data_IF_804666764075
#
_entry.id   IF_804666764075
#
_cell.length_a   1.000
_cell.length_b   1.000
_cell.length_c   1.000
_cell.angle_alpha   90.00
_cell.angle_beta   90.00
_cell.angle_gamma   90.00
#
_symmetry.space_group_name_H-M   'P 1'
#
loop_
_entity.id
_entity.type
_entity.pdbx_description
1 polymer ?
#
# COMPACT_ATOMS: atom_id res chain seq x y z
N UNK A 1 -24.09 14.30 7.08
CA UNK A 1 -22.98 15.01 6.40
C UNK A 1 -21.67 13.63 6.90
N UNK A 2 -21.45 12.80 6.21
CA UNK A 2 -20.23 11.70 6.50
C UNK A 2 -18.35 12.53 6.38
N UNK A 3 -18.32 13.02 7.31
CA UNK A 3 -16.52 13.39 7.24
C UNK A 3 -16.30 12.55 6.80
N UNK A 4 -15.46 11.99 5.41
CA UNK A 4 -14.36 11.18 5.05
C UNK A 4 -12.86 11.57 5.88
N UNK A 5 -13.08 11.27 7.08
CA UNK A 5 -11.21 11.62 7.79
C UNK A 5 -10.84 11.19 6.79
N UNK A 6 -10.09 12.01 6.66
CA UNK A 6 -8.29 11.70 5.19
C UNK A 6 -7.92 10.98 6.62
N UNK A 7 -7.87 10.05 6.54
CA UNK A 7 -7.07 9.44 7.59
C UNK A 7 -4.93 9.75 6.70
N UNK A 8 -4.13 10.64 7.54
CA UNK A 8 -2.91 10.56 7.12
C UNK A 8 -2.22 9.68 7.54
N UNK A 9 -1.25 9.16 6.09
CA UNK A 9 -0.54 8.29 5.99
C UNK A 9 0.22 7.35 7.11
N UNK A 10 -0.21 6.52 8.33
CA UNK A 10 0.33 6.62 9.51
C UNK A 10 2.02 5.69 9.72
N UNK A 11 2.04 5.25 8.67
CA UNK A 11 3.48 4.65 8.70
C UNK A 11 4.48 5.81 8.02
N UNK A 12 5.80 5.76 8.92
CA UNK A 12 6.85 6.41 8.59
C UNK A 12 7.37 6.54 7.22
N UNK A 13 6.95 5.22 6.30
CA UNK A 13 7.46 5.18 5.32
C UNK A 13 6.85 3.95 4.59
N UNK A 14 7.19 3.93 2.75
CA UNK A 14 6.48 2.89 2.63
C UNK A 14 6.11 1.34 3.11
N UNK A 15 4.92 0.84 2.62
CA UNK A 15 4.47 -0.54 3.05
C UNK A 15 4.58 -1.10 2.06
N UNK A 16 4.22 -2.74 2.28
CA UNK A 16 4.19 -3.54 1.51
C UNK A 16 2.69 -4.42 2.17
N UNK A 17 1.65 -4.58 1.25
CA UNK A 17 0.22 -5.26 1.75
C UNK A 17 0.86 -6.69 0.80
N UNK A 18 0.72 -7.92 1.57
CA UNK A 18 1.41 -8.97 1.03
C UNK A 18 0.00 -9.61 0.75
N UNK A 19 -0.56 -10.53 -0.49
CA UNK A 19 -1.39 -10.72 -0.70
C UNK A 19 -1.28 -12.27 -1.53
N UNK A 20 -1.20 -12.77 -0.75
CA UNK A 20 -0.71 -14.36 -0.64
C UNK A 20 -2.10 -15.09 -1.45
N UNK A 21 -2.08 -15.90 -2.59
CA UNK A 21 -2.86 -16.65 -3.16
C UNK A 21 -1.91 -17.83 -3.05
N UNK A 22 -3.10 -19.25 -3.55
CA UNK A 22 -2.90 -20.76 -3.65
C UNK A 22 -1.66 -21.07 -4.57
N UNK A 23 -1.37 -20.31 -5.56
CA UNK A 23 -0.20 -19.98 -6.38
C UNK A 23 0.33 -19.32 -6.49
N UNK A 24 0.42 -17.70 -5.77
CA UNK A 24 1.64 -17.00 -6.02
C UNK A 24 1.04 -15.80 -5.08
N UNK A 25 2.64 -15.52 -4.21
CA UNK A 25 2.55 -14.12 -3.20
C UNK A 25 2.83 -12.44 -3.82
N UNK A 26 2.27 -11.81 -4.12
CA UNK A 26 2.50 -10.55 -4.75
C UNK A 26 2.44 -9.43 -3.36
N UNK A 27 3.19 -8.45 -3.41
CA UNK A 27 3.61 -7.39 -1.98
C UNK A 27 3.07 -6.25 -3.38
N UNK A 28 2.19 -5.68 -2.75
CA UNK A 28 1.80 -3.99 -2.97
C UNK A 28 2.55 -2.87 -2.53
N UNK A 29 3.30 -2.62 -3.14
CA UNK A 29 4.18 -1.31 -2.52
C UNK A 29 3.43 -0.11 -2.68
N UNK A 30 2.60 0.48 -1.10
CA UNK A 30 2.08 1.58 -1.12
C UNK A 30 2.62 2.40 -0.34
N UNK A 31 2.82 3.73 -0.93
CA UNK A 31 3.31 4.86 -0.43
C UNK A 31 2.75 6.56 -0.37
N UNK A 32 2.24 6.45 0.88
CA UNK A 32 1.49 8.21 0.78
C UNK A 32 0.09 7.99 0.56
N UNK A 33 -0.52 6.50 0.26
CA UNK A 33 -1.54 6.60 0.04
C UNK A 33 -1.67 6.57 -2.07
N UNK A 34 -0.48 6.29 -2.17
CA UNK A 34 0.20 6.11 -3.21
C UNK A 34 0.23 4.68 -3.67
N UNK A 35 -0.37 3.54 -4.68
CA UNK A 35 0.23 2.37 -5.37
C UNK A 35 0.82 3.05 -6.43
N UNK A 36 2.34 2.22 -5.52
CA UNK A 36 3.75 2.37 -6.77
C UNK A 36 4.06 1.07 -7.54
N UNK A 37 3.24 -0.07 -6.60
CA UNK A 37 3.49 -1.46 -7.82
C UNK A 37 3.15 -2.17 -7.20
N UNK A 38 3.60 -3.65 -7.83
CA UNK A 38 3.35 -4.91 -6.71
C UNK A 38 4.33 -5.69 -7.44
N UNK A 39 4.69 -6.29 -6.34
CA UNK A 39 6.35 -6.81 -6.40
C UNK A 39 6.29 -8.40 -6.11
N UNK A 40 6.88 -9.48 -6.17
CA UNK A 40 7.06 -11.18 -5.68
C UNK A 40 7.97 -10.94 -4.17
N UNK A 41 8.90 -9.63 -4.27
CA UNK A 41 9.45 -9.92 -3.32
C UNK A 41 10.10 -8.60 -2.55
N UNK A 42 9.83 -8.73 -1.34
CA UNK A 42 10.31 -7.14 -0.63
C UNK A 42 11.25 -6.90 -0.99
N UNK A 43 12.59 -7.29 -1.57
CA UNK A 43 13.85 -6.79 -2.14
C UNK A 43 13.49 -5.99 -3.48
N UNK A 44 12.44 -5.82 -4.05
CA UNK A 44 12.28 -5.79 -5.09
C UNK A 44 11.02 -4.07 -4.78
N UNK A 45 11.09 -3.96 -3.61
CA UNK A 45 9.98 -2.80 -3.34
C UNK A 45 10.77 -1.17 -3.00
N UNK A 46 12.48 -1.38 -2.26
CA UNK A 46 13.02 -0.54 -2.47
C UNK A 46 13.23 0.08 -3.91
N UNK A 47 12.88 -0.68 -5.02
CA UNK A 47 13.38 -0.13 -6.17
C UNK A 47 12.51 1.07 -6.51
N UNK A 48 11.00 0.67 -5.92
CA UNK A 48 9.54 1.69 -6.01
C UNK A 48 9.57 2.64 -5.27
N UNK A 49 9.64 2.61 -4.39
CA UNK A 49 9.69 3.46 -3.15
C UNK A 49 10.94 4.73 -3.75
N UNK A 50 12.05 4.62 -4.57
CA UNK A 50 12.47 5.72 -4.93
C UNK A 50 11.83 6.47 -5.56
N UNK A 51 11.09 6.18 -6.53
CA UNK A 51 9.65 7.17 -6.84
C UNK A 51 9.35 7.64 -6.30
N UNK A 52 9.37 9.18 -6.53
CA UNK A 52 8.54 10.45 -5.56
C UNK A 52 6.95 10.20 -5.64
N UNK A 53 6.45 9.40 -4.35
CA UNK A 53 5.12 9.19 -4.65
C UNK A 53 4.27 10.20 -4.07
N UNK A 54 3.35 10.58 -5.61
CA UNK A 54 2.15 12.00 -5.32
C UNK A 54 0.90 11.20 -4.21
N UNK A 55 0.34 11.57 -3.80
CA UNK A 55 -1.24 11.84 -3.43
C UNK A 55 -1.89 11.01 -4.66
N UNK A 56 -2.45 10.28 -4.49
CA UNK A 56 -4.07 9.83 -5.52
C UNK A 56 -5.18 9.65 -4.60
N UNK A 57 -6.18 10.25 -5.37
CA UNK A 57 -7.41 10.05 -4.73
C UNK A 57 -8.26 9.17 -4.99
N UNK A 58 -7.89 8.63 -6.06
CA UNK A 58 -8.70 7.19 -6.76
C UNK A 58 -8.41 5.81 -5.92
N UNK A 59 -6.41 5.58 -5.92
CA UNK A 59 -6.20 5.34 -4.95
C UNK A 59 -6.43 4.83 -3.54
N UNK A 60 -6.46 6.39 -2.76
CA UNK A 60 -6.96 6.44 -1.14
C UNK A 60 -8.37 5.43 -1.15
N UNK A 61 -9.04 5.81 -2.05
CA UNK A 61 -10.52 5.03 -2.18
C UNK A 61 -10.22 3.40 -2.34
N UNK A 62 -9.85 2.99 -3.28
CA UNK A 62 -9.35 1.11 -3.27
C UNK A 62 -8.62 1.09 -2.37
N UNK A 63 -7.26 1.74 -1.84
CA UNK A 63 -6.82 1.07 -0.84
C UNK A 63 -6.66 1.41 0.39
N UNK A 64 -8.05 1.97 0.73
CA UNK A 64 -8.68 2.24 2.25
C UNK A 64 -9.37 0.55 2.53
N UNK A 65 -10.60 0.20 1.28
CA UNK A 65 -10.84 -1.07 1.65
C UNK A 65 -9.70 -2.08 2.36
N UNK A 66 -9.04 -2.62 1.69
CA UNK A 66 -8.12 -3.56 1.95
C UNK A 66 -7.07 -3.47 2.84
N UNK A 67 -6.55 -2.17 3.14
CA UNK A 67 -5.68 -1.35 4.53
C UNK A 67 -6.46 -1.41 5.25
N UNK A 68 -8.07 -0.69 5.62
CA UNK A 68 -8.57 -0.52 6.95
C UNK A 68 -9.66 -2.06 7.33
N UNK A 69 -9.53 -3.24 6.25
CA UNK A 69 -10.23 -4.26 6.58
C UNK A 69 -8.95 -5.05 7.28
N UNK A 70 -7.94 -4.48 7.60
CA UNK A 70 -7.07 -5.45 8.12
C UNK A 70 -6.89 -7.39 7.99
N UNK A 71 -7.71 -7.53 6.47
CA UNK A 71 -7.17 -8.77 6.11
C UNK A 71 -5.96 -9.31 5.63
N UNK A 72 -4.89 -8.12 5.14
CA UNK A 72 -3.56 -8.39 4.51
C UNK A 72 -3.01 -8.31 5.79
N UNK A 73 -1.77 -8.79 5.40
CA UNK A 73 -0.81 -8.70 6.32
C UNK A 73 0.41 -7.44 5.44
N UNK A 74 0.81 -6.32 6.29
CA UNK A 74 1.51 -5.26 6.36
C UNK A 74 2.97 -5.40 6.70
N UNK A 75 3.48 -5.33 5.27
CA UNK A 75 5.38 -5.02 5.93
C UNK A 75 5.67 -3.91 5.64
N UNK A 76 6.37 -3.36 6.93
CA UNK A 76 7.16 -1.87 6.97
C UNK A 76 8.49 -2.40 5.80
N UNK A 77 8.53 -1.09 4.78
CA UNK A 77 10.01 -1.08 4.24
C UNK A 77 10.96 -0.02 4.18
#
# INVERSE_FOLDING_TARGET
MQKMQLVCWPWAGAIALEESSEDMTQYHIIQNWLWLGAVESLSQASSLTRLSAKFDHDGYKILCKPLLSGRYKLHPL
#
